data_IF_723429983726
#
_entry.id   IF_723429983726
#
_cell.length_a   1.000
_cell.length_b   1.000
_cell.length_c   1.000
_cell.angle_alpha   90.00
_cell.angle_beta   90.00
_cell.angle_gamma   90.00
#
_symmetry.space_group_name_H-M   'P 1'
#
loop_
_entity.id
_entity.type
_entity.pdbx_description
1 polymer ?
#
# COMPACT_ATOMS: atom_id res chain seq x y z
N UNK A 1 67.90 -50.69 -30.05
CA UNK A 1 67.79 -49.43 -30.76
C UNK A 1 66.35 -48.75 -30.52
N UNK A 2 65.81 -48.70 -29.15
CA UNK A 2 64.18 -48.65 -28.79
C UNK A 2 64.08 -47.31 -29.09
N UNK A 3 63.09 -46.73 -29.47
CA UNK A 3 62.96 -45.10 -29.37
C UNK A 3 61.58 -45.13 -28.48
N UNK A 4 61.95 -44.33 -27.39
CA UNK A 4 60.92 -43.99 -26.20
C UNK A 4 60.22 -42.43 -26.76
N UNK A 5 58.60 -42.59 -27.23
CA UNK A 5 58.05 -41.44 -27.26
C UNK A 5 57.41 -41.40 -26.37
N UNK A 6 57.50 -40.12 -25.96
CA UNK A 6 56.96 -39.03 -25.05
C UNK A 6 55.64 -38.28 -25.40
N UNK A 7 54.81 -38.76 -24.80
CA UNK A 7 53.23 -37.99 -24.73
C UNK A 7 53.39 -36.91 -24.14
N UNK A 8 53.17 -35.77 -24.65
CA UNK A 8 52.46 -34.51 -23.98
C UNK A 8 51.40 -34.27 -23.35
N UNK A 9 50.73 -34.73 -22.58
CA UNK A 9 49.58 -34.12 -21.47
C UNK A 9 49.38 -33.07 -21.51
N UNK A 10 48.72 -31.80 -22.01
CA UNK A 10 48.16 -30.77 -22.43
C UNK A 10 46.94 -30.59 -21.09
N UNK A 11 46.99 -30.06 -19.50
CA UNK A 11 46.07 -29.56 -18.96
C UNK A 11 45.00 -28.86 -19.56
N UNK A 12 43.78 -29.25 -20.00
CA UNK A 12 42.55 -28.60 -20.60
C UNK A 12 41.55 -27.82 -18.96
N UNK A 13 42.21 -26.05 -19.20
CA UNK A 13 41.48 -25.40 -18.67
C UNK A 13 40.03 -25.61 -18.18
N UNK A 14 39.39 -26.18 -17.16
CA UNK A 14 37.81 -26.12 -17.54
C UNK A 14 37.83 -24.45 -16.99
N UNK A 15 37.00 -23.86 -17.48
CA UNK A 15 36.16 -22.97 -17.44
C UNK A 15 35.32 -23.23 -16.72
N UNK A 16 34.86 -22.85 -15.51
CA UNK A 16 33.80 -22.46 -14.43
C UNK A 16 33.01 -21.50 -15.05
N UNK A 17 31.76 -21.38 -15.72
CA UNK A 17 30.94 -20.47 -16.14
C UNK A 17 30.33 -20.47 -14.88
N UNK A 18 30.51 -19.40 -14.39
CA UNK A 18 29.96 -18.80 -13.06
C UNK A 18 28.31 -18.46 -13.79
N UNK A 19 27.60 -19.16 -13.65
CA UNK A 19 25.81 -18.52 -14.29
C UNK A 19 25.37 -17.37 -13.00
N UNK A 20 25.87 -16.23 -13.35
CA UNK A 20 25.24 -15.30 -12.98
C UNK A 20 23.80 -15.42 -12.69
N UNK A 21 22.93 -15.64 -11.53
CA UNK A 21 21.79 -15.71 -11.51
C UNK A 21 21.19 -14.23 -11.52
N UNK A 22 20.63 -14.09 -12.83
CA UNK A 22 20.39 -12.78 -12.49
C UNK A 22 19.21 -12.46 -11.62
N UNK A 23 19.69 -11.47 -11.08
CA UNK A 23 18.43 -11.27 -10.07
C UNK A 23 16.72 -10.91 -10.16
N UNK A 24 16.09 -11.73 -9.57
CA UNK A 24 14.72 -11.40 -10.60
C UNK A 24 14.30 -10.16 -10.12
N UNK A 25 13.94 -9.82 -11.39
CA UNK A 25 13.47 -8.06 -11.57
C UNK A 25 12.18 -7.95 -10.30
N UNK A 26 12.35 -7.37 -9.65
CA UNK A 26 11.33 -7.41 -8.29
C UNK A 26 10.20 -6.13 -8.85
N UNK A 27 8.97 -6.51 -8.63
CA UNK A 27 7.88 -6.01 -8.73
C UNK A 27 7.87 -4.48 -8.77
N UNK A 28 7.99 -3.26 -9.73
CA UNK A 28 8.05 -2.23 -9.39
C UNK A 28 7.21 -1.42 -8.15
N UNK A 29 7.64 -1.12 -6.83
CA UNK A 29 6.83 -0.57 -5.58
C UNK A 29 7.81 0.78 -5.48
N UNK A 30 6.57 2.08 -5.08
CA UNK A 30 7.31 3.36 -4.54
C UNK A 30 6.54 3.41 -3.28
N UNK A 31 7.21 4.81 -2.52
CA UNK A 31 6.40 4.91 -1.51
C UNK A 31 5.17 6.16 -1.75
N UNK A 32 3.63 6.01 -1.33
CA UNK A 32 2.96 6.52 -1.59
C UNK A 32 3.02 8.19 -1.79
N UNK A 33 3.89 8.79 -1.00
CA UNK A 33 3.83 10.24 -0.87
C UNK A 33 5.25 10.78 -0.91
N UNK A 34 5.53 12.02 -0.97
CA UNK A 34 6.79 12.81 -0.99
C UNK A 34 7.74 12.34 0.69
N UNK A 35 7.17 11.72 1.38
CA UNK A 35 8.31 12.01 2.80
C UNK A 35 8.61 10.63 2.80
N UNK A 36 10.21 10.74 3.38
CA UNK A 36 11.22 10.07 2.95
C UNK A 36 11.20 9.12 4.32
N UNK A 37 10.70 9.80 5.28
CA UNK A 37 10.31 9.55 7.19
C UNK A 37 11.10 7.16 6.92
N UNK A 38 10.07 6.96 5.83
CA UNK A 38 10.20 5.15 5.55
C UNK A 38 11.63 4.89 5.16
N UNK A 39 11.95 5.68 4.17
CA UNK A 39 13.43 5.13 3.31
C UNK A 39 14.22 5.79 4.01
N UNK A 40 14.81 6.84 4.84
CA UNK A 40 15.33 7.28 5.70
C UNK A 40 15.35 6.49 7.09
N UNK A 41 14.64 5.53 7.38
CA UNK A 41 14.48 4.74 8.70
C UNK A 41 13.88 5.92 9.97
N UNK A 42 13.94 6.87 9.84
CA UNK A 42 13.12 7.81 10.93
C UNK A 42 12.23 7.89 11.49
N UNK A 43 12.17 7.79 13.27
CA UNK A 43 11.76 7.54 13.82
C UNK A 43 9.96 7.80 13.68
N UNK A 44 9.05 6.81 13.74
CA UNK A 44 8.03 6.64 13.37
C UNK A 44 7.14 8.38 13.77
N UNK A 45 7.48 8.31 14.94
CA UNK A 45 6.96 10.06 15.54
C UNK A 45 7.23 10.79 14.60
N UNK A 46 8.40 11.15 13.38
CA UNK A 46 8.21 12.11 12.54
C UNK A 46 7.32 11.88 11.32
N UNK A 47 7.08 10.91 11.15
CA UNK A 47 6.28 10.62 9.59
C UNK A 47 5.08 10.42 9.93
N UNK A 48 4.51 9.41 10.71
CA UNK A 48 3.13 8.96 11.15
C UNK A 48 2.24 9.87 11.86
N UNK A 49 0.93 10.11 11.60
CA UNK A 49 0.45 11.47 11.94
C UNK A 49 -0.80 10.30 13.18
N UNK A 50 -0.29 10.71 14.51
CA UNK A 50 -1.83 10.20 14.73
C UNK A 50 -3.00 10.19 15.47
N UNK A 51 -3.28 9.47 15.81
CA UNK A 51 -5.30 9.70 15.76
C UNK A 51 -5.68 10.52 16.83
N UNK A 52 -5.06 11.26 17.23
CA UNK A 52 -5.46 12.36 18.55
C UNK A 52 -4.67 12.28 19.46
N UNK A 53 -3.84 10.82 20.26
CA UNK A 53 -3.88 10.93 21.07
C UNK A 53 -2.34 11.19 21.71
N UNK A 54 -1.82 11.86 20.63
CA UNK A 54 -0.18 12.14 20.79
C UNK A 54 0.76 11.17 20.33
N UNK A 55 0.03 9.62 20.66
CA UNK A 55 1.15 8.46 20.56
C UNK A 55 1.68 8.05 19.23
N UNK A 56 2.09 8.29 18.36
CA UNK A 56 2.76 7.63 16.82
C UNK A 56 2.14 6.56 16.54
N UNK A 57 2.46 5.45 17.56
CA UNK A 57 1.82 4.27 17.16
C UNK A 57 0.42 4.16 17.02
N UNK A 58 -0.39 5.21 16.95
CA UNK A 58 -1.89 4.74 16.72
C UNK A 58 -1.67 5.37 15.35
N UNK A 59 -1.02 5.61 14.61
CA UNK A 59 -0.78 6.61 13.03
C UNK A 59 -0.51 4.95 12.45
N UNK A 60 0.01 3.93 13.06
CA UNK A 60 0.62 2.39 12.53
C UNK A 60 -0.47 1.57 12.51
N UNK A 61 -0.05 0.54 11.36
CA UNK A 61 -1.05 -0.16 11.13
C UNK A 61 -1.26 -1.31 12.53
N UNK A 62 -2.66 -1.59 13.03
CA UNK A 62 -2.59 -2.44 14.39
C UNK A 62 -3.12 -1.36 15.54
N UNK A 63 -2.67 -0.29 15.09
CA UNK A 63 -2.88 0.53 16.27
C UNK A 63 -4.21 0.79 16.66
N UNK A 64 -4.25 0.60 18.39
CA UNK A 64 -5.45 0.49 18.72
C UNK A 64 -6.19 2.33 19.02
N UNK A 65 -7.35 2.08 18.54
CA UNK A 65 -8.00 3.59 18.75
C UNK A 65 -9.67 3.07 19.74
N UNK A 66 -10.10 4.36 19.69
CA UNK A 66 -11.30 3.99 20.83
C UNK A 66 -11.65 3.91 21.42
N UNK A 67 -10.43 3.43 22.81
CA UNK A 67 -10.81 2.94 23.66
C UNK A 67 -10.44 1.44 23.73
N UNK A 68 -10.17 1.09 22.33
CA UNK A 68 -9.99 -0.54 22.51
C UNK A 68 -11.21 -1.14 21.41
N UNK A 69 -12.09 -0.31 21.13
CA UNK A 69 -13.08 -1.19 20.21
C UNK A 69 -13.07 -1.08 18.82
N UNK A 70 -11.65 -0.78 18.33
CA UNK A 70 -11.04 -0.14 17.04
C UNK A 70 -9.67 -0.71 16.84
N UNK A 71 -9.52 -1.36 15.52
CA UNK A 71 -7.62 -1.35 15.36
C UNK A 71 -7.45 -0.54 13.59
N UNK A 72 -6.43 0.02 13.75
CA UNK A 72 -6.01 1.42 12.24
C UNK A 72 -5.94 -0.38 11.31
N UNK A 73 -6.35 -0.09 10.06
CA UNK A 73 -6.26 -1.19 9.14
C UNK A 73 -5.29 -0.88 7.70
N UNK A 74 -4.69 0.08 8.34
CA UNK A 74 -3.21 0.80 7.60
C UNK A 74 -2.60 1.54 8.04
N UNK A 75 -1.76 2.49 7.36
CA UNK A 75 -1.16 3.42 8.37
C UNK A 75 -1.25 5.46 7.73
N UNK A 76 -1.15 6.32 8.71
CA UNK A 76 -1.91 7.32 8.03
C UNK A 76 -0.37 8.24 8.39
N UNK A 77 0.01 8.47 7.04
CA UNK A 77 1.08 9.78 6.66
C UNK A 77 1.08 10.77 6.53
N UNK A 78 1.98 11.51 7.59
CA UNK A 78 2.02 13.11 7.56
C UNK A 78 2.53 13.98 6.12
N UNK A 79 1.57 14.99 5.89
CA UNK A 79 2.14 15.75 4.54
C UNK A 79 3.64 15.98 5.11
N UNK A 80 4.33 16.32 4.37
CA UNK A 80 5.95 17.28 4.02
C UNK A 80 5.92 18.51 3.67
N UNK A 81 4.67 18.98 2.94
CA UNK A 81 4.61 20.49 3.10
C UNK A 81 2.74 20.76 3.19
N UNK A 82 2.81 21.71 3.39
CA UNK A 82 1.52 22.54 3.44
C UNK A 82 2.21 24.01 3.05
N UNK A 83 0.24 24.64 2.98
CA UNK A 83 -0.30 26.12 2.27
C UNK A 83 0.15 27.04 3.63
N UNK A 84 0.03 28.64 3.17
CA UNK A 84 -0.23 29.16 4.46
C UNK A 84 -1.52 29.28 5.61
N UNK A 85 -2.40 28.27 4.93
CA UNK A 85 -3.70 27.59 5.75
C UNK A 85 -3.08 26.53 6.30
N UNK A 86 -2.31 26.22 6.05
CA UNK A 86 -1.60 24.58 7.09
C UNK A 86 -2.47 23.37 6.25
N UNK A 87 -3.12 23.44 4.92
CA UNK A 87 -3.75 22.93 3.93
C UNK A 87 -2.34 21.98 3.43
N UNK A 88 -2.43 20.52 3.42
CA UNK A 88 -1.59 19.43 2.87
C UNK A 88 -1.80 19.59 1.17
N UNK A 89 -0.17 20.01 0.78
CA UNK A 89 -0.15 20.01 -0.72
C UNK A 89 0.79 19.28 -1.06
N UNK A 90 1.17 17.49 -0.53
CA UNK A 90 1.49 16.72 -1.11
C UNK A 90 0.98 16.06 -1.95
N UNK A 91 1.58 15.30 -3.17
CA UNK A 91 0.77 14.06 -3.69
C UNK A 91 0.30 13.19 -3.23
N UNK A 92 -0.57 12.44 -3.87
CA UNK A 92 -0.47 11.14 -3.31
C UNK A 92 -0.28 10.21 -4.64
N UNK A 93 0.56 9.16 -4.77
CA UNK A 93 0.96 8.89 -5.59
C UNK A 93 0.61 7.12 -5.55
N UNK A 94 0.37 6.40 -6.44
CA UNK A 94 0.08 5.09 -6.93
C UNK A 94 1.12 4.59 -6.98
N UNK A 95 1.21 3.49 -5.96
CA UNK A 95 2.47 2.76 -4.95
C UNK A 95 3.35 2.06 -6.30
N UNK A 96 2.21 0.78 -7.27
CA UNK A 96 2.42 0.24 -8.42
C UNK A 96 1.46 0.27 -9.65
N UNK A 97 2.00 -0.27 -10.53
CA UNK A 97 0.65 -0.14 -11.68
C UNK A 97 -0.30 -0.78 -11.07
N UNK A 98 -1.73 -0.40 -11.62
CA UNK A 98 -3.18 -0.97 -11.40
C UNK A 98 -4.14 -0.42 -12.20
N UNK A 99 -5.45 -1.16 -11.93
CA UNK A 99 -6.46 -0.13 -12.52
C UNK A 99 -7.56 0.11 -11.08
N UNK A 100 -8.01 1.32 -11.71
CA UNK A 100 -8.94 2.16 -10.39
C UNK A 100 -10.18 1.71 -10.60
N UNK A 101 -10.48 0.71 -9.39
CA UNK A 101 -11.75 -0.11 -9.18
C UNK A 101 -12.20 0.74 -8.56
N UNK A 102 -12.85 1.73 -7.61
CA UNK A 102 -13.26 3.06 -6.84
C UNK A 102 -12.95 3.86 -6.43
N UNK A 103 -13.96 5.43 -6.75
CA UNK A 103 -13.56 6.32 -5.99
C UNK A 103 -15.03 6.71 -5.21
N UNK A 104 -14.65 7.33 -4.19
CA UNK A 104 -15.69 8.20 -3.02
C UNK A 104 -15.40 9.34 -3.39
N UNK A 105 -16.29 10.50 -4.38
CA UNK A 105 -15.69 11.71 -4.61
C UNK A 105 -16.37 12.65 -3.32
N UNK A 106 -17.82 11.66 -2.68
CA UNK A 106 -18.11 12.72 -1.78
C UNK A 106 -17.83 12.37 -0.31
N UNK A 107 -17.00 13.17 0.47
CA UNK A 107 -16.44 12.70 1.91
C UNK A 107 -17.64 12.52 2.50
N UNK A 108 -18.96 12.70 3.09
CA UNK A 108 -19.69 12.70 3.78
C UNK A 108 -20.14 10.88 3.68
N UNK A 109 -19.60 10.49 2.62
CA UNK A 109 -20.29 9.02 2.43
C UNK A 109 -19.92 7.67 2.76
N UNK A 110 -18.05 8.10 3.54
CA UNK A 110 -17.50 7.23 4.57
C UNK A 110 -16.47 7.88 5.45
N UNK A 111 -16.05 7.09 6.21
CA UNK A 111 -14.87 7.33 7.36
C UNK A 111 -13.81 8.25 6.28
N UNK A 112 -13.50 7.23 5.27
CA UNK A 112 -12.49 7.78 4.53
C UNK A 112 -12.30 9.01 4.11
N UNK A 113 -13.34 9.26 4.35
CA UNK A 113 -13.73 10.71 3.13
C UNK A 113 -13.97 10.36 1.47
N UNK A 114 -13.17 11.30 0.64
CA UNK A 114 -12.33 11.41 -0.34
C UNK A 114 -11.04 10.22 -0.73
N UNK A 115 -11.50 8.48 -1.74
CA UNK A 115 -10.52 8.04 -1.32
C UNK A 115 -10.89 7.44 -2.80
N UNK A 116 -9.56 6.57 -3.18
CA UNK A 116 -9.71 5.69 -4.19
C UNK A 116 -9.13 4.09 -4.34
N UNK A 117 -9.15 3.23 -4.86
CA UNK A 117 -8.90 1.67 -4.45
C UNK A 117 -8.36 1.50 -5.86
N UNK A 118 -7.02 1.12 -6.11
CA UNK A 118 -6.59 0.46 -7.28
C UNK A 118 -6.39 -0.91 -6.72
N UNK A 119 -7.03 -1.58 -7.98
CA UNK A 119 -6.52 -3.44 -7.94
C UNK A 119 -5.31 -3.42 -8.83
N UNK A 120 -4.49 -4.01 -8.13
CA UNK A 120 -2.96 -4.45 -9.07
C UNK A 120 -3.44 -5.86 -9.49
N UNK A 121 -3.63 -6.32 -10.79
CA UNK A 121 -3.93 -7.63 -11.28
C UNK A 121 -2.76 -8.47 -11.63
N UNK A 122 -1.61 -7.90 -12.01
CA UNK A 122 -0.54 -8.30 -12.13
C UNK A 122 0.49 -8.65 -10.88
N UNK A 123 -0.34 -8.47 -9.98
CA UNK A 123 -0.27 -9.38 -8.43
C UNK A 123 -1.30 -10.42 -8.07
N UNK A 124 -0.91 -11.47 -8.37
CA UNK A 124 -2.12 -12.33 -8.43
C UNK A 124 -1.40 -13.06 -6.66
N UNK A 125 -3.03 -13.25 -6.33
CA UNK A 125 -4.14 -13.13 -6.61
C UNK A 125 -4.35 -11.29 -6.18
N UNK A 126 -5.34 -10.68 -7.03
CA UNK A 126 -5.14 -9.09 -6.95
C UNK A 126 -5.20 -8.83 -5.87
N UNK A 127 -3.93 -7.59 -5.04
CA UNK A 127 -4.14 -6.90 -4.27
C UNK A 127 -4.39 -5.43 -4.13
N UNK A 128 -5.14 -4.99 -3.83
CA UNK A 128 -5.92 -3.60 -3.49
C UNK A 128 -5.00 -2.56 -2.91
N UNK A 129 -4.71 -1.37 -3.22
CA UNK A 129 -4.23 -0.18 -2.19
C UNK A 129 -5.04 0.96 -1.81
N UNK A 130 -5.47 1.12 -0.70
CA UNK A 130 -6.61 2.19 -0.60
C UNK A 130 -5.66 3.72 -0.27
N UNK A 131 -6.39 4.95 -0.75
CA UNK A 131 -5.53 5.77 -0.55
C UNK A 131 -6.69 6.96 -0.20
N UNK A 132 -6.87 7.15 1.44
CA UNK A 132 -8.13 7.87 1.46
C UNK A 132 -7.73 9.52 2.38
N UNK A 133 -8.61 10.11 2.52
CA UNK A 133 -8.84 11.45 3.59
C UNK A 133 -7.91 12.72 2.27
N UNK A 134 -8.34 12.07 0.80
CA UNK A 134 -8.21 13.17 -0.21
C UNK A 134 -8.70 14.64 0.13
N UNK A 135 -8.08 15.42 0.16
CA UNK A 135 -8.89 16.99 -0.97
C UNK A 135 -8.83 17.23 -2.03
N UNK A 136 -8.69 16.50 -2.91
CA UNK A 136 -9.15 16.07 -4.21
C UNK A 136 -8.36 15.17 -5.17
N UNK A 137 -9.09 14.15 -6.03
CA UNK A 137 -8.93 13.23 -7.00
C UNK A 137 -8.36 14.01 -8.43
N UNK A 138 -7.30 13.63 -8.66
CA UNK A 138 -6.86 14.25 -10.19
C UNK A 138 -7.49 13.73 -11.41
N UNK A 139 -7.58 14.57 -12.30
CA UNK A 139 -9.17 14.39 -12.97
C UNK A 139 -8.96 13.71 -14.14
N UNK A 140 -7.39 12.66 -14.29
CA UNK A 140 -7.55 11.82 -15.28
C UNK A 140 -7.71 10.66 -14.17
N UNK A 141 -7.72 10.65 -12.82
CA UNK A 141 -8.11 9.15 -12.39
C UNK A 141 -9.74 9.05 -12.39
N UNK A 142 -9.86 8.08 -13.24
CA UNK A 142 -11.24 7.59 -12.92
C UNK A 142 -11.71 6.25 -12.76
N UNK A 143 -12.72 6.27 -12.43
CA UNK A 143 -13.01 3.61 -12.52
C UNK A 143 -12.59 3.37 -13.78
N UNK A 144 -11.95 2.36 -13.57
CA UNK A 144 -11.89 1.53 -14.86
C UNK A 144 -10.64 1.63 -16.11
N UNK A 145 -10.16 2.98 -15.23
CA UNK A 145 -8.22 3.72 -15.95
C UNK A 145 -7.62 3.05 -15.78
N UNK A 146 -6.39 2.58 -16.14
CA UNK A 146 -5.48 1.87 -15.94
C UNK A 146 -4.22 2.94 -15.11
N UNK A 147 -3.57 2.98 -14.38
CA UNK A 147 -2.25 4.19 -13.64
C UNK A 147 -1.05 3.67 -13.68
N UNK A 148 -0.19 4.19 -13.69
CA UNK A 148 1.16 4.06 -13.53
C UNK A 148 1.85 3.85 -12.09
N UNK A 149 2.77 3.03 -12.09
CA UNK A 149 3.69 3.32 -10.77
C UNK A 149 4.06 4.44 -10.33
N UNK A 150 4.00 5.25 -9.58
CA UNK A 150 3.92 6.73 -9.13
C UNK A 150 3.24 7.68 -10.03
N UNK A 151 2.45 7.42 -10.42
CA UNK A 151 1.02 8.43 -10.78
C UNK A 151 0.57 9.12 -9.76
N UNK A 152 0.27 10.74 -10.39
CA UNK A 152 -0.36 11.23 -9.05
C UNK A 152 -1.73 10.95 -9.39
N UNK A 153 -2.57 10.32 -8.14
CA UNK A 153 -3.66 10.16 -7.65
C UNK A 153 -4.38 11.15 -7.63
N UNK A 154 -4.06 11.99 -6.48
CA UNK A 154 -4.80 12.95 -5.83
C UNK A 154 -3.79 13.89 -4.78
N UNK A 155 -4.40 14.89 -4.27
CA UNK A 155 -3.75 15.60 -3.12
C UNK A 155 -4.40 15.11 -1.44
N UNK A 156 -3.22 14.85 -0.82
CA UNK A 156 -3.45 14.19 0.01
C UNK A 156 -4.30 15.64 0.90
N UNK A 157 -5.47 15.35 1.92
CA UNK A 157 -6.13 15.93 2.82
C UNK A 157 -6.56 15.65 3.95
N UNK A 158 -7.87 16.20 4.52
CA UNK A 158 -8.03 15.73 6.05
C UNK A 158 -10.04 15.06 5.94
N UNK A 159 -10.40 15.09 4.37
CA UNK A 159 -11.74 15.02 4.25
C UNK A 159 -12.28 13.91 4.95
N UNK A 160 -13.31 13.69 5.65
CA UNK A 160 -14.04 12.38 6.32
C UNK A 160 -15.82 12.53 6.48
N UNK A 161 -16.42 11.58 6.56
CA UNK A 161 -17.54 11.25 6.97
C UNK A 161 -17.65 10.97 8.25
N UNK A 162 -18.80 11.38 9.03
CA UNK A 162 -19.17 11.25 10.32
C UNK A 162 -18.41 11.64 11.45
N UNK A 163 -17.19 12.07 10.99
CA UNK A 163 -16.16 12.74 11.98
C UNK A 163 -15.50 13.62 11.40
N UNK A 164 -14.82 14.50 12.10
CA UNK A 164 -13.60 15.59 11.15
C UNK A 164 -12.63 15.62 11.69
N UNK A 165 -11.53 15.32 10.44
CA UNK A 165 -10.31 15.44 10.77
C UNK A 165 -9.51 17.21 10.36
N UNK A 166 -9.03 17.38 11.92
CA UNK A 166 -7.91 18.57 11.57
C UNK A 166 -7.28 18.58 10.74
N UNK A 167 -7.61 20.37 9.90
CA UNK A 167 -6.47 20.79 9.03
C UNK A 167 -4.75 19.67 9.46
N UNK A 168 -4.97 20.36 11.12
CA UNK A 168 -3.80 20.20 11.20
C UNK A 168 -3.14 18.77 11.49
N UNK A 169 -4.09 17.84 11.36
CA UNK A 169 -3.60 16.39 11.48
C UNK A 169 -4.11 15.85 10.17
N UNK A 170 -4.19 16.75 8.78
CA UNK A 170 -4.00 16.24 7.72
C UNK A 170 -3.06 14.73 7.40
N UNK A 171 -3.56 13.79 6.83
CA UNK A 171 -2.74 12.62 6.73
C UNK A 171 -3.24 12.20 5.57
N UNK A 172 -2.30 11.31 4.64
CA UNK A 172 -2.34 10.11 4.03
C UNK A 172 -2.96 8.76 4.51
N UNK A 173 -4.10 8.38 4.76
CA UNK A 173 -4.51 6.87 5.43
C UNK A 173 -4.28 5.97 4.19
N UNK A 174 -3.70 4.84 4.07
CA UNK A 174 -3.18 4.18 3.00
C UNK A 174 -3.07 2.93 3.54
N UNK A 175 -3.66 1.99 2.68
CA UNK A 175 -3.35 0.52 2.68
C UNK A 175 -3.30 -0.62 1.62
N UNK A 176 -2.37 -1.67 2.25
CA UNK A 176 -2.33 -2.69 1.11
C UNK A 176 -3.15 -3.94 1.76
N UNK A 177 -3.68 -4.50 0.62
CA UNK A 177 -4.70 -5.40 1.36
C UNK A 177 -5.12 -6.78 0.46
N UNK A 178 -6.41 -7.42 0.87
CA UNK A 178 -7.69 -8.72 -0.59
C UNK A 178 -8.56 -8.14 0.08
N UNK A 179 -9.62 -8.00 -1.05
CA UNK A 179 -10.60 -7.93 -0.70
C UNK A 179 -11.59 -9.44 0.16
N UNK A 180 -11.93 -9.67 0.94
CA UNK A 180 -12.40 -10.85 1.38
C UNK A 180 -13.40 -11.46 0.43
N UNK A 181 -14.27 -11.02 -0.52
CA UNK A 181 -14.97 -11.32 -1.31
C UNK A 181 -15.51 -10.74 -2.07
N UNK A 182 -15.83 -10.92 -3.67
CA UNK A 182 -16.50 -10.50 -4.69
C UNK A 182 -17.67 -9.95 -4.77
N UNK A 183 -18.65 -10.91 -3.92
CA UNK A 183 -20.16 -11.12 -3.90
C UNK A 183 -20.51 -10.51 -1.98
N UNK A 184 -19.34 -8.97 -1.83
CA UNK A 184 -19.98 -8.91 -0.75
C UNK A 184 -21.18 -7.61 -0.65
N UNK A 185 -22.04 -7.65 -1.74
CA UNK A 185 -23.07 -6.90 -1.79
C UNK A 185 -24.48 -7.78 -1.21
N UNK A 186 -24.30 -9.19 -1.49
CA UNK A 186 -25.10 -10.51 -1.04
C UNK A 186 -24.91 -10.36 0.48
N UNK A 187 -23.53 -10.39 0.83
CA UNK A 187 -23.51 -10.55 1.94
C UNK A 187 -24.40 -9.29 2.86
N UNK A 188 -23.73 -8.26 2.61
CA UNK A 188 -24.29 -6.61 3.15
C UNK A 188 -25.68 -6.56 3.16
N UNK A 189 -27.00 -7.13 2.14
CA UNK A 189 -28.38 -7.13 2.04
C UNK A 189 -28.47 -8.64 2.98
N UNK A 190 -28.30 -9.60 3.17
CA UNK A 190 -28.79 -10.17 3.95
C UNK A 190 -28.46 -9.75 5.82
N UNK A 191 -27.16 -9.13 5.82
CA UNK A 191 -26.86 -8.77 7.20
C UNK A 191 -27.95 -7.09 7.64
N UNK A 192 -28.77 -6.69 6.15
CA UNK A 192 -29.46 -5.71 6.97
C UNK A 192 -28.58 -4.33 7.84
N UNK A 193 -27.61 -4.40 7.08
CA UNK A 193 -27.10 -3.47 8.08
C UNK A 193 -27.38 -1.88 7.84
N UNK A 194 -28.49 -1.66 7.33
CA UNK A 194 -29.47 -0.33 7.71
C UNK A 194 -28.87 1.12 6.85
N UNK A 195 -28.31 0.38 5.56
CA UNK A 195 -28.54 1.87 4.51
C UNK A 195 -27.96 1.16 3.27
N UNK A 196 -27.61 1.72 2.23
CA UNK A 196 -26.93 1.40 0.95
C UNK A 196 -26.03 1.63 1.15
N UNK A 197 -24.87 0.17 0.41
CA UNK A 197 -23.61 0.36 0.35
C UNK A 197 -23.34 0.85 -0.81
N UNK A 198 -22.49 1.91 -0.91
CA UNK A 198 -22.45 3.16 -1.43
C UNK A 198 -20.65 2.70 -2.06
N UNK A 199 -20.32 1.85 -1.49
CA UNK A 199 -18.75 1.47 -2.27
C UNK A 199 -18.37 -0.10 -2.51
N UNK A 200 -19.38 -0.43 -3.33
CA UNK A 200 -19.19 -2.06 -3.65
C UNK A 200 -18.73 -3.05 -2.79
N UNK A 201 -18.08 -3.61 -3.46
CA UNK A 201 -17.30 -4.73 -2.60
C UNK A 201 -15.62 -3.76 -2.27
N UNK A 202 -15.32 -2.67 -2.60
CA UNK A 202 -14.26 -1.37 -1.90
C UNK A 202 -15.06 -1.05 -0.43
N UNK A 203 -16.07 -1.25 0.14
CA UNK A 203 -16.50 -1.61 1.37
C UNK A 203 -15.33 -1.49 2.46
N UNK A 204 -14.85 -0.87 3.43
CA UNK A 204 -14.15 -1.28 4.59
C UNK A 204 -14.67 -2.30 5.41
N UNK A 205 -15.54 -3.03 5.51
CA UNK A 205 -15.85 -4.30 6.03
C UNK A 205 -15.26 -5.59 5.13
N UNK A 206 -15.03 -5.27 3.97
CA UNK A 206 -14.83 -6.36 2.81
C UNK A 206 -13.52 -6.19 2.82
N UNK A 207 -12.45 -5.41 3.51
CA UNK A 207 -10.92 -5.29 3.18
C UNK A 207 -10.25 -5.79 4.23
N UNK A 208 -9.18 -6.31 3.87
CA UNK A 208 -8.62 -7.28 5.04
C UNK A 208 -6.74 -6.65 4.80
N UNK A 209 -6.68 -5.68 5.49
CA UNK A 209 -5.24 -5.00 5.63
C UNK A 209 -4.78 -6.03 5.83
N UNK A 210 -2.77 -5.84 5.65
CA UNK A 210 -1.71 -5.86 6.12
C UNK A 210 -0.85 -4.69 6.53
N UNK A 211 0.34 -4.84 7.40
CA UNK A 211 0.70 -3.77 7.20
C UNK A 211 1.82 -3.14 6.02
N UNK A 212 1.00 -2.09 5.79
CA UNK A 212 2.16 -1.56 4.70
C UNK A 212 3.93 -1.34 5.01
N UNK A 213 3.75 -0.96 6.06
CA UNK A 213 5.47 -0.88 6.38
C UNK A 213 5.86 -2.00 6.24
N UNK A 214 5.73 -3.38 7.06
CA UNK A 214 6.11 -4.42 6.74
C UNK A 214 6.42 -4.83 5.46
N UNK A 215 5.10 -4.57 4.61
CA UNK A 215 5.37 -5.47 2.80
C UNK A 215 6.19 -4.30 2.38
N UNK A 216 6.44 -2.82 2.87
CA UNK A 216 7.49 -2.62 2.27
C UNK A 216 9.03 -2.59 2.44
N UNK A 217 9.11 -3.15 4.09
CA UNK A 217 10.74 -3.42 4.32
C UNK A 217 10.74 -5.24 3.97
N UNK A 218 9.77 -5.84 3.59
CA UNK A 218 9.85 -6.95 3.46
C UNK A 218 10.53 -7.10 1.55
N UNK A 219 9.70 -6.31 0.65
CA UNK A 219 10.23 -5.37 -0.86
C UNK A 219 11.20 -4.99 -0.85
N UNK A 220 12.05 -4.34 0.05
CA UNK A 220 12.98 -3.28 -0.08
C UNK A 220 14.05 -4.19 0.55
N UNK A 221 13.78 -5.66 1.11
CA UNK A 221 15.27 -6.33 1.45
C UNK A 221 15.05 -7.16 0.56
N UNK A 222 14.42 -7.40 -0.67
CA UNK A 222 14.28 -8.43 -1.47
C UNK A 222 14.18 -9.68 -1.09
N UNK A 223 13.15 -9.93 -0.15
CA UNK A 223 12.82 -11.16 0.35
C UNK A 223 11.26 -11.18 -0.23
N UNK A 224 10.48 -10.45 -0.92
CA UNK A 224 9.06 -10.95 -1.41
C UNK A 224 9.78 -10.85 -2.76
N UNK A 225 9.71 -12.18 -3.30
CA UNK A 225 9.63 -12.47 -5.06
C UNK A 225 8.68 -12.40 -5.66
N UNK A 226 7.18 -12.22 -5.02
CA UNK A 226 5.79 -11.56 -5.55
C UNK A 226 5.15 -11.37 -3.68
N UNK A 227 4.49 -10.11 -4.56
CA UNK A 227 3.59 -9.54 -3.54
C UNK A 227 2.60 -11.11 -2.27
N UNK A 228 1.84 -12.25 -3.33
CA UNK A 228 1.39 -12.89 -2.30
C UNK A 228 2.08 -13.09 -1.18
N UNK A 229 3.53 -13.41 -1.43
CA UNK A 229 4.47 -14.09 -0.30
C UNK A 229 4.57 -13.76 1.04
N UNK A 230 3.83 -12.30 0.88
CA UNK A 230 3.85 -11.69 2.23
C UNK A 230 2.80 -11.70 2.78
N UNK A 231 1.45 -12.08 2.11
CA UNK A 231 0.20 -12.24 2.96
C UNK A 231 0.26 -13.83 3.66
N UNK A 232 0.92 -14.95 2.31
CA UNK A 232 0.69 -16.38 2.44
C UNK A 232 1.56 -16.50 4.25
N UNK A 233 2.46 -15.52 4.47
CA UNK A 233 3.39 -15.34 6.11
C UNK A 233 2.64 -14.56 6.98
N UNK A 234 1.01 -14.08 6.99
CA UNK A 234 0.96 -13.30 7.89
C UNK A 234 -0.03 -14.64 8.85
N UNK A 235 0.28 -14.57 10.06
CA UNK A 235 -0.38 -15.43 11.00
C UNK A 235 -2.03 -15.20 11.44
N UNK A 236 -3.11 -16.00 11.20
CA UNK A 236 -4.51 -15.70 11.31
C UNK A 236 -4.23 -15.45 13.06
N UNK A 237 -4.80 -14.04 13.16
CA UNK A 237 -5.28 -13.97 14.83
C UNK A 237 -6.28 -14.74 14.82
N UNK A 238 -6.56 -15.96 15.57
CA UNK A 238 -7.46 -16.72 16.14
C UNK A 238 -8.56 -16.16 17.51
#
# INVERSE_FOLDING_TARGET
>A
MTMFLARHFTPGLLALDVLSASAAERFPLVWPTPSKGWAENRPPAEWLQHAGSGDPTTGGFGGVRTGGTRFHEGIDIKPVSRDRHGAPLDPVMAVSAGVVRHISSAPGNSGYGRYIVLEHPALTPAIYTLYAHLAKIAPDVREGVSVTTGQVLGTMGHSSGGYMIPAARAHLHFEIGLAATRDFQAWYDRRRMGGRNDHSMWNGMNLLGVDPVAFFNEWRAGRLAQPLDFFHRQETAV
#
